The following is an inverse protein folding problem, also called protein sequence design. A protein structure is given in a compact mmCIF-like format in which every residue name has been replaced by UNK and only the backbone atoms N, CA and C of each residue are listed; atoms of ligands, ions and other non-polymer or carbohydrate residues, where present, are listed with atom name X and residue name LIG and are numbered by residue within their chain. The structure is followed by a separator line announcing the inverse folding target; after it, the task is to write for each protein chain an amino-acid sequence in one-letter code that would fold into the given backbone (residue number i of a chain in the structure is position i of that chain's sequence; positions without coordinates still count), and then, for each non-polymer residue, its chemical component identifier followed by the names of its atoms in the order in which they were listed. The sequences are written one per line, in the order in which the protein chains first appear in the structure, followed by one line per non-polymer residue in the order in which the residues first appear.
data_IF_102026318376
#
_entry.id   IF_102026318376
#
_cell.length_a   1.000
_cell.length_b   1.000
_cell.length_c   1.000
_cell.angle_alpha   90.00
_cell.angle_beta   90.00
_cell.angle_gamma   90.00
#
_symmetry.space_group_name_H-M   'P 1'
#
loop_
_entity.id
_entity.type
_entity.pdbx_description
1 polymer ?
#
# COMPACT_ATOMS: atom_id res chain seq x y z
N UNK A 1 52.64 0.34 -41.31
CA UNK A 1 51.55 -0.33 -40.59
C UNK A 1 50.59 0.40 -40.08
N UNK A 2 49.88 0.51 -40.74
CA UNK A 2 48.64 -0.18 -41.30
C UNK A 2 47.16 0.22 -40.20
N UNK A 3 46.13 1.02 -40.60
CA UNK A 3 45.14 0.80 -39.93
C UNK A 3 44.20 -0.07 -39.99
N UNK A 4 42.93 -0.26 -38.53
CA UNK A 4 41.78 -0.10 -38.48
C UNK A 4 41.09 0.08 -37.62
N UNK A 5 40.55 0.88 -37.52
CA UNK A 5 38.83 1.20 -37.33
C UNK A 5 38.31 0.09 -36.94
N UNK A 6 37.63 1.29 -35.58
CA UNK A 6 36.30 0.42 -34.52
C UNK A 6 35.50 1.01 -34.01
N UNK A 7 35.04 1.84 -34.83
CA UNK A 7 34.18 2.94 -34.34
C UNK A 7 32.40 2.54 -34.71
N UNK A 8 32.39 1.02 -34.42
CA UNK A 8 30.92 1.11 -34.81
C UNK A 8 30.55 -0.12 -33.75
N UNK A 9 29.29 0.16 -32.73
CA UNK A 9 28.88 -0.15 -31.98
C UNK A 9 27.43 0.43 -31.64
N UNK A 10 27.71 1.59 -31.74
CA UNK A 10 26.43 2.29 -31.45
C UNK A 10 25.18 2.89 -32.70
N UNK A 11 24.81 1.82 -33.26
CA UNK A 11 24.37 2.24 -34.52
C UNK A 11 24.02 0.78 -34.84
N UNK A 12 22.98 0.11 -33.90
CA UNK A 12 21.44 -0.64 -34.52
C UNK A 12 20.77 -1.26 -33.37
N UNK A 13 20.46 -0.49 -32.13
CA UNK A 13 19.53 -0.46 -31.66
C UNK A 13 18.36 0.20 -32.34
N UNK A 14 17.45 -0.53 -32.45
CA UNK A 14 15.95 0.08 -33.15
C UNK A 14 15.85 1.29 -32.72
N UNK A 15 15.13 2.23 -33.66
CA UNK A 15 14.36 3.81 -33.12
C UNK A 15 13.38 3.86 -32.28
N UNK A 16 12.57 2.54 -31.96
CA UNK A 16 12.29 2.12 -30.60
C UNK A 16 12.12 2.12 -29.74
N UNK A 17 13.84 1.35 -29.62
CA UNK A 17 14.37 1.36 -28.27
C UNK A 17 14.78 2.18 -27.83
N UNK A 18 15.54 3.14 -28.64
CA UNK A 18 16.02 4.38 -28.03
C UNK A 18 14.64 5.47 -27.73
N UNK A 19 13.71 5.12 -27.96
CA UNK A 19 12.99 6.64 -27.79
C UNK A 19 12.25 5.59 -26.45
N UNK A 20 12.03 4.04 -26.02
CA UNK A 20 11.81 3.28 -25.02
C UNK A 20 12.88 4.50 -23.77
N UNK A 21 13.81 4.04 -23.88
CA UNK A 21 15.30 4.62 -23.09
C UNK A 21 14.74 6.19 -23.01
N UNK A 22 14.59 6.97 -23.52
CA UNK A 22 14.49 8.59 -23.14
C UNK A 22 13.46 8.82 -22.64
N UNK A 23 12.34 7.93 -22.89
CA UNK A 23 10.79 8.10 -22.31
C UNK A 23 11.17 7.06 -20.32
N UNK A 24 11.87 6.37 -20.61
CA UNK A 24 11.93 5.62 -19.10
C UNK A 24 12.74 6.82 -18.49
N UNK A 25 13.74 7.26 -18.96
CA UNK A 25 14.92 8.58 -17.91
C UNK A 25 14.58 9.28 -18.08
N UNK A 26 13.20 10.28 -19.04
CA UNK A 26 12.14 11.18 -18.23
C UNK A 26 11.56 10.66 -17.10
N UNK A 27 11.11 9.17 -17.05
CA UNK A 27 10.04 9.19 -16.11
C UNK A 27 10.74 8.82 -14.65
N UNK A 28 12.11 8.68 -14.72
CA UNK A 28 12.94 8.47 -14.01
C UNK A 28 13.41 9.48 -13.27
N UNK A 29 13.86 10.73 -13.80
CA UNK A 29 14.07 11.92 -13.74
C UNK A 29 12.70 12.65 -12.92
N UNK A 30 11.47 12.50 -13.14
CA UNK A 30 10.23 12.58 -13.19
C UNK A 30 9.85 12.29 -11.77
N UNK A 31 10.70 11.29 -11.46
CA UNK A 31 9.88 10.30 -10.71
C UNK A 31 11.22 10.69 -9.42
N UNK A 32 12.26 11.10 -9.35
CA UNK A 32 13.26 11.35 -8.38
C UNK A 32 12.90 13.07 -7.99
N UNK A 33 12.24 13.86 -8.83
CA UNK A 33 12.27 15.33 -8.50
C UNK A 33 10.56 15.10 -7.72
N UNK A 34 9.71 14.07 -8.28
CA UNK A 34 8.45 14.14 -7.19
C UNK A 34 8.41 13.05 -5.48
N UNK A 35 9.29 12.68 -5.88
CA UNK A 35 9.99 11.43 -4.72
C UNK A 35 9.72 12.03 -3.14
N UNK A 36 9.98 13.25 -2.58
CA UNK A 36 9.41 13.86 -1.15
C UNK A 36 7.73 14.32 -1.17
N UNK A 37 7.26 14.02 -2.14
CA UNK A 37 5.77 14.02 -2.04
C UNK A 37 5.08 12.42 -2.44
N UNK A 38 6.04 11.91 -3.12
CA UNK A 38 5.37 10.52 -3.58
C UNK A 38 5.72 9.30 -2.74
N UNK A 39 6.73 9.61 -1.75
CA UNK A 39 7.40 8.58 -0.45
C UNK A 39 7.23 8.40 0.79
N UNK A 40 6.12 9.92 0.81
CA UNK A 40 5.62 9.44 1.97
C UNK A 40 4.24 8.50 2.20
N UNK A 41 3.81 8.06 1.01
CA UNK A 41 2.48 6.98 1.02
C UNK A 41 3.44 6.03 -0.06
N UNK A 42 2.75 4.46 0.43
CA UNK A 42 1.77 4.00 0.80
C UNK A 42 1.60 2.32 1.00
N UNK A 43 0.79 2.14 2.11
CA UNK A 43 0.69 0.69 2.74
C UNK A 43 -0.37 0.15 1.77
N UNK A 44 -0.06 -1.10 1.38
CA UNK A 44 -1.13 -2.25 0.61
C UNK A 44 -2.22 -1.96 0.89
N UNK A 45 -3.31 -1.38 0.83
CA UNK A 45 -5.04 -0.97 1.21
C UNK A 45 -5.75 -2.22 0.08
N UNK A 46 -6.56 -2.38 1.16
CA UNK A 46 -8.13 -3.14 1.27
C UNK A 46 -7.84 -3.77 -0.55
N UNK A 47 -8.17 -5.35 -0.93
CA UNK A 47 -8.13 -6.05 -1.71
C UNK A 47 -9.14 -7.17 -1.59
N UNK A 48 -10.16 -7.50 -2.05
CA UNK A 48 -11.16 -8.31 -1.68
C UNK A 48 -10.20 -10.02 -2.25
N UNK A 49 -10.42 -11.20 -1.54
CA UNK A 49 -9.01 -12.66 -2.05
C UNK A 49 -8.98 -12.62 -3.04
N UNK A 50 -9.95 -12.66 -4.09
CA UNK A 50 -9.86 -12.57 -5.54
C UNK A 50 -8.88 -11.54 -6.20
N UNK A 51 -9.00 -10.30 -5.45
CA UNK A 51 -8.05 -9.73 -6.57
C UNK A 51 -6.21 -9.47 -5.58
N UNK A 52 -6.50 -10.39 -4.93
CA UNK A 52 -4.66 -10.64 -4.15
C UNK A 52 -4.22 -11.57 -5.01
N UNK A 53 -5.32 -12.88 -5.20
CA UNK A 53 -4.72 -13.93 -5.99
C UNK A 53 -4.43 -13.25 -8.15
N UNK A 54 -4.97 -12.55 -8.25
CA UNK A 54 -4.99 -11.90 -9.91
C UNK A 54 -3.89 -10.76 -9.42
N UNK A 55 -3.63 -10.17 -8.58
CA UNK A 55 -2.14 -9.14 -8.14
C UNK A 55 -0.95 -9.78 -8.16
N UNK A 56 -1.35 -10.68 -6.94
CA UNK A 56 0.12 -11.64 -7.14
C UNK A 56 0.79 -12.66 -8.45
N UNK A 57 -0.06 -12.77 -8.93
CA UNK A 57 -0.14 -13.95 -10.36
C UNK A 57 0.46 -12.26 -11.39
N UNK A 58 0.00 -11.81 -11.56
CA UNK A 58 0.12 -10.41 -12.44
C UNK A 58 1.70 -9.79 -12.04
N UNK A 59 1.61 -9.32 -10.34
CA UNK A 59 3.52 -9.00 -10.21
C UNK A 59 4.44 -10.39 -10.70
N UNK A 60 4.27 -11.51 -10.22
CA UNK A 60 5.25 -12.71 -10.32
C UNK A 60 5.30 -13.14 -11.59
N UNK A 61 3.91 -12.81 -12.94
CA UNK A 61 4.32 -13.74 -14.18
C UNK A 61 4.24 -13.18 -15.16
N UNK A 62 3.11 -11.57 -15.48
CA UNK A 62 3.00 -10.69 -16.09
C UNK A 62 3.45 -9.15 -16.34
N UNK A 63 3.63 -8.87 -14.98
CA UNK A 63 4.15 -7.31 -15.03
C UNK A 63 6.33 -7.23 -15.23
N UNK A 64 7.15 -6.59 -16.17
CA UNK A 64 7.97 -6.33 -15.33
C UNK A 64 8.23 -5.71 -14.79
N UNK A 65 8.78 -5.74 -13.75
CA UNK A 65 9.24 -4.36 -12.76
C UNK A 65 10.86 -4.50 -12.24
N UNK A 66 11.69 -5.29 -13.14
CA UNK A 66 13.12 -5.00 -13.16
C UNK A 66 13.62 -3.72 -12.43
N UNK A 67 13.14 -3.07 -13.44
CA UNK A 67 14.19 -1.50 -13.54
C UNK A 67 13.01 -0.86 -12.59
N UNK A 68 11.89 -0.96 -12.03
CA UNK A 68 11.54 -0.21 -11.02
C UNK A 68 11.79 -0.67 -9.61
N UNK A 69 12.22 -1.57 -9.79
CA UNK A 69 13.06 -2.62 -8.35
C UNK A 69 14.31 -2.07 -8.43
N UNK A 70 15.00 -2.11 -9.48
CA UNK A 70 16.39 -1.08 -9.15
C UNK A 70 16.60 0.42 -9.21
N UNK A 71 15.36 0.96 -9.31
CA UNK A 71 15.64 2.52 -8.90
C UNK A 71 15.04 2.37 -7.71
N UNK A 72 14.30 1.31 -6.90
CA UNK A 72 13.89 2.27 -5.43
C UNK A 72 15.16 1.06 -4.54
N UNK A 73 16.00 0.12 -4.92
CA UNK A 73 16.90 -0.42 -4.60
C UNK A 73 18.00 0.44 -4.40
N UNK A 74 18.05 1.17 -5.43
CA UNK A 74 19.16 2.83 -5.42
C UNK A 74 19.09 3.68 -4.58
N UNK A 75 17.56 3.42 -4.00
CA UNK A 75 17.71 4.72 -2.76
C UNK A 75 18.01 4.30 -1.83
N UNK A 76 18.39 5.51 -0.42
CA UNK A 76 18.45 4.69 0.86
C UNK A 76 17.96 4.37 1.91
N UNK A 77 16.16 4.60 1.68
CA UNK A 77 14.86 3.66 2.92
C UNK A 77 13.53 3.24 2.04
N UNK A 78 13.87 2.21 2.94
CA UNK A 78 11.74 1.66 2.91
C UNK A 78 11.46 1.39 1.58
N UNK A 79 12.15 0.76 0.42
CA UNK A 79 11.63 -0.33 -0.12
C UNK A 79 10.13 -0.57 -0.38
N UNK A 80 9.58 -1.37 0.67
CA UNK A 80 8.99 -1.68 1.39
C UNK A 80 7.28 -0.82 1.10
N UNK A 81 7.83 0.34 1.79
CA UNK A 81 6.92 1.11 1.69
C UNK A 81 6.25 2.07 0.67
N UNK A 82 7.18 1.62 -0.39
CA UNK A 82 7.23 2.45 -1.99
C UNK A 82 6.76 1.48 -2.78
N UNK A 83 7.69 0.65 -2.64
CA UNK A 83 7.37 -0.63 -4.10
C UNK A 83 5.52 -0.48 -4.43
N UNK A 84 5.13 -1.45 -3.72
CA UNK A 84 3.79 -2.09 -3.74
C UNK A 84 2.83 -0.89 -3.82
N UNK A 85 2.93 0.58 -3.10
CA UNK A 85 2.54 1.63 -3.26
C UNK A 85 2.28 1.93 -4.21
N UNK A 86 3.50 2.00 -5.01
CA UNK A 86 3.61 2.45 -6.50
C UNK A 86 2.71 2.10 -7.82
N UNK A 87 3.16 0.45 -7.13
CA UNK A 87 1.81 -0.56 -8.34
C UNK A 87 1.05 -0.71 -7.87
N UNK A 88 0.22 -0.58 -7.02
CA UNK A 88 -1.11 -0.28 -6.86
C UNK A 88 -1.91 0.89 -7.51
N UNK A 89 -1.00 2.30 -7.10
CA UNK A 89 -1.97 3.47 -7.93
C UNK A 89 -1.43 3.70 -9.37
N UNK A 90 -0.48 3.15 -9.95
CA UNK A 90 -0.21 3.15 -11.16
C UNK A 90 -1.11 3.09 -12.36
N UNK A 91 -1.77 3.70 -13.13
CA UNK A 91 -2.54 3.79 -13.57
C UNK A 91 -1.88 3.18 -15.44
N UNK A 92 -0.43 3.12 -15.41
CA UNK A 92 0.48 2.54 -16.64
C UNK A 92 0.50 0.71 -16.69
N UNK A 93 0.47 0.54 -15.11
CA UNK A 93 1.29 -0.65 -14.70
C UNK A 93 -0.37 -1.32 -14.51
N UNK A 94 -1.74 -0.86 -14.11
CA UNK A 94 -2.68 -1.11 -14.25
C UNK A 94 -2.65 -2.47 -13.10
N UNK A 95 -2.33 -2.78 -12.23
CA UNK A 95 -2.04 -3.65 -11.21
C UNK A 95 -3.52 -4.27 -10.83
N UNK A 96 -3.66 -5.60 -11.06
CA UNK A 96 -5.47 -5.83 -10.54
C UNK A 96 -5.55 -5.55 -9.10
N UNK A 97 -6.99 -5.00 -8.96
CA UNK A 97 -7.31 -4.28 -7.37
C UNK A 97 -6.34 -3.20 -7.29
N UNK A 98 -5.35 -2.56 -8.27
CA UNK A 98 -5.19 -1.13 -7.99
C UNK A 98 -6.10 0.13 -8.09
N UNK A 99 -5.98 1.27 -7.35
CA UNK A 99 -6.60 2.46 -7.63
C UNK A 99 -6.08 3.18 -7.90
N UNK A 100 -7.20 4.41 -8.48
CA UNK A 100 -6.98 5.83 -9.15
C UNK A 100 -6.20 6.60 -8.73
N UNK A 101 -4.64 7.21 -9.22
CA UNK A 101 -3.79 8.13 -8.38
C UNK A 101 -4.59 9.58 -7.96
N UNK A 102 -5.73 9.76 -8.64
CA UNK A 102 -6.37 11.11 -8.58
C UNK A 102 -7.28 10.98 -7.27
N UNK A 103 -7.94 9.91 -6.68
CA UNK A 103 -7.87 9.93 -5.41
C UNK A 103 -7.25 9.90 -4.53
N UNK A 104 -6.01 10.06 -4.63
CA UNK A 104 -4.88 10.71 -3.53
C UNK A 104 -4.17 11.80 -3.34
N UNK A 105 -4.47 12.30 -4.81
CA UNK A 105 -4.24 13.64 -4.52
C UNK A 105 -4.97 15.01 -3.62
N UNK A 106 -6.01 14.53 -3.01
CA UNK A 106 -6.62 15.53 -2.26
C UNK A 106 -5.90 15.39 -0.47
N UNK A 107 -5.23 16.69 -0.15
CA UNK A 107 -4.29 16.51 1.01
C UNK A 107 -4.79 16.50 1.79
N UNK A 108 -5.98 16.10 2.76
CA UNK A 108 -6.32 15.64 3.51
C UNK A 108 -5.61 14.27 3.29
N UNK A 109 -4.00 13.86 3.53
CA UNK A 109 -3.70 12.79 3.65
C UNK A 109 -4.56 12.04 5.22
N UNK A 110 -4.85 12.50 5.81
CA UNK A 110 -5.51 12.55 7.60
C UNK A 110 -6.92 11.80 7.22
N UNK A 111 -7.77 12.03 6.19
CA UNK A 111 -9.06 11.42 6.21
C UNK A 111 -9.29 10.72 4.90
N UNK A 112 -8.76 10.76 4.38
CA UNK A 112 -8.93 10.27 2.53
C UNK A 112 -8.37 8.37 2.22
N UNK A 113 -7.76 7.67 2.90
CA UNK A 113 -7.40 6.34 2.76
C UNK A 113 -7.58 5.76 3.85
N UNK A 114 -8.20 5.69 4.54
CA UNK A 114 -8.77 4.32 5.61
C UNK A 114 -7.89 3.31 5.33
N UNK A 115 -7.05 2.03 5.53
CA UNK A 115 -6.58 0.82 5.81
C UNK A 115 -7.43 0.00 6.33
N UNK A 116 -7.73 -1.29 5.68
CA UNK A 116 -8.16 -2.50 6.54
C UNK A 116 -6.92 -3.29 7.29
N UNK A 117 -5.85 -3.23 6.39
CA UNK A 117 -5.18 -4.26 6.76
C UNK A 117 -4.51 -4.00 8.06
N UNK A 118 -3.84 -2.91 8.08
CA UNK A 118 -3.09 -3.41 9.63
C UNK A 118 -3.49 -2.06 10.15
N UNK A 119 -4.19 -1.96 11.76
CA UNK A 119 -4.00 -0.22 11.79
C UNK A 119 -2.40 -0.30 13.14
N UNK A 120 -1.63 0.69 13.14
CA UNK A 120 -0.23 1.13 13.97
C UNK A 120 -0.61 2.33 14.65
N UNK A 121 -0.45 2.46 16.09
CA UNK A 121 -0.77 3.38 16.59
C UNK A 121 0.81 4.09 16.87
N UNK A 122 1.14 5.29 16.42
CA UNK A 122 2.20 6.26 16.66
C UNK A 122 2.32 6.89 17.43
N UNK A 123 3.74 7.24 17.92
CA UNK A 123 3.89 7.90 19.14
C UNK A 123 3.05 9.19 19.41
N UNK A 124 3.15 10.10 17.96
CA UNK A 124 2.96 11.54 17.76
C UNK A 124 1.84 11.60 17.39
N UNK A 125 0.60 10.52 17.33
CA UNK A 125 -0.97 10.62 17.87
C UNK A 125 -1.35 10.88 19.37
N UNK A 126 -0.36 11.20 20.30
CA UNK A 126 -0.27 11.76 21.77
C UNK A 126 -1.43 10.70 22.45
N UNK A 127 -1.32 9.27 21.86
CA UNK A 127 -1.92 8.02 23.33
C UNK A 127 -1.64 8.27 24.73
N UNK A 128 -2.40 7.94 25.42
CA UNK A 128 -1.63 7.99 26.82
C UNK A 128 -1.71 6.71 27.07
N UNK A 129 -0.52 6.44 28.24
CA UNK A 129 0.39 5.16 28.35
C UNK A 129 0.83 4.60 27.18
N UNK A 130 1.53 5.36 25.99
CA UNK A 130 2.35 4.62 24.79
C UNK A 130 3.21 4.23 25.81
N UNK A 131 3.71 2.63 25.76
CA UNK A 131 5.24 2.01 25.56
C UNK A 131 5.11 2.51 24.25
N UNK A 132 6.21 3.01 24.08
CA UNK A 132 6.95 2.88 22.35
C UNK A 132 8.11 1.78 22.04
N UNK A 133 7.92 1.16 20.87
CA UNK A 133 9.33 0.31 20.33
C UNK A 133 9.43 0.98 18.77
N UNK A 134 10.26 1.81 18.43
CA UNK A 134 10.41 2.29 16.94
C UNK A 134 9.31 3.11 16.86
N UNK A 135 9.46 4.44 17.44
CA UNK A 135 8.15 5.42 17.04
C UNK A 135 6.47 4.74 16.94
N UNK A 136 6.70 3.44 17.38
CA UNK A 136 5.06 2.52 17.33
C UNK A 136 4.69 2.32 19.32
N UNK A 137 3.44 2.83 19.36
CA UNK A 137 2.92 2.49 20.36
C UNK A 137 2.61 0.79 20.51
N UNK A 138 3.04 0.16 21.69
CA UNK A 138 2.43 -1.36 22.32
C UNK A 138 1.24 -1.60 22.46
N UNK A 139 0.13 -2.39 21.92
CA UNK A 139 -0.70 -2.92 23.00
C UNK A 139 -0.38 -3.53 24.07
N UNK A 140 -0.83 -2.85 25.12
CA UNK A 140 -1.29 -3.60 26.46
C UNK A 140 -1.99 -3.63 27.04
N UNK A 141 -2.78 -4.13 27.84
CA UNK A 141 -3.63 -5.32 28.55
C UNK A 141 -4.65 -3.50 29.29
N UNK A 142 -3.69 -2.09 29.44
CA UNK A 142 -4.39 -1.04 29.93
C UNK A 142 -4.81 0.03 28.29
N UNK A 143 -5.04 -0.87 27.32
CA UNK A 143 -5.64 -0.22 26.01
C UNK A 143 -6.55 -1.16 25.10
N UNK A 144 -6.87 -2.55 25.68
CA UNK A 144 -7.12 -3.56 25.51
C UNK A 144 -8.61 -3.28 24.67
N UNK A 145 -9.43 -2.63 25.59
CA UNK A 145 -10.84 -2.63 25.03
C UNK A 145 -10.65 -1.42 24.00
N UNK A 146 -9.65 -0.51 23.79
CA UNK A 146 -9.30 0.00 22.71
C UNK A 146 -8.68 -0.57 21.69
N UNK A 147 -7.62 -1.71 21.84
CA UNK A 147 -6.99 -2.51 20.78
C UNK A 147 -8.76 -3.26 20.42
N UNK A 148 -9.83 -3.63 20.63
CA UNK A 148 -10.92 -4.60 20.70
C UNK A 148 -11.92 -3.77 19.93
N UNK A 149 -11.63 -2.60 20.07
CA UNK A 149 -12.67 -1.52 19.22
C UNK A 149 -12.29 -1.46 17.76
N UNK A 150 -10.47 -1.24 17.95
CA UNK A 150 -10.31 -1.35 16.59
C UNK A 150 -10.02 -2.65 15.86
N UNK A 151 -9.98 -3.60 16.23
CA UNK A 151 -10.06 -4.62 15.57
C UNK A 151 -10.71 -5.50 15.09
N UNK A 152 -11.98 -4.40 14.88
CA UNK A 152 -13.61 -4.80 14.30
C UNK A 152 -13.68 -3.73 13.03
N UNK A 153 -12.59 -2.93 12.87
CA UNK A 153 -12.04 -2.26 11.44
C UNK A 153 -10.62 -2.30 10.66
N UNK A 154 -9.98 -3.30 11.22
CA UNK A 154 -8.70 -4.04 10.69
C UNK A 154 -8.56 -5.21 10.88
N UNK A 155 -7.67 -5.75 10.11
CA UNK A 155 -7.68 -7.46 9.84
C UNK A 155 -6.80 -7.71 11.07
N UNK A 156 -5.33 -6.58 11.11
CA UNK A 156 -4.28 -6.98 12.16
C UNK A 156 -4.31 -5.55 12.90
N UNK A 157 -3.71 -5.68 13.73
CA UNK A 157 -3.47 -4.63 14.63
C UNK A 157 -1.99 -4.73 15.05
N UNK A 158 -0.97 -3.82 15.41
CA UNK A 158 0.26 -3.38 15.49
C UNK A 158 0.71 -2.58 16.35
N UNK A 159 1.34 -2.72 17.35
CA UNK A 159 2.55 -3.93 17.68
C UNK A 159 1.93 -4.23 19.02
N UNK A 160 1.64 -5.59 18.85
CA UNK A 160 1.87 -6.40 20.40
C UNK A 160 3.26 -7.54 20.68
N UNK A 161 4.14 -6.82 22.13
CA UNK A 161 4.95 -7.52 21.99
C UNK A 161 4.39 -8.34 23.82
N UNK A 162 4.84 -9.99 23.62
CA UNK A 162 4.76 -10.39 24.61
C UNK A 162 5.67 -10.60 25.59
N UNK A 163 6.99 -10.11 25.57
CA UNK A 163 8.48 -9.84 26.71
C UNK A 163 7.92 -8.61 27.32
N UNK A 164 7.07 -7.56 26.61
CA UNK A 164 6.62 -6.68 27.53
C UNK A 164 5.42 -6.71 28.15
N UNK A 165 4.05 -7.61 27.50
CA UNK A 165 2.62 -7.31 28.16
C UNK A 165 1.99 -9.08 26.91
N UNK A 166 2.26 -9.81 28.17
CA UNK A 166 1.57 -11.39 27.59
C UNK A 166 0.55 -11.29 27.63
N UNK A 167 -0.14 -10.46 28.92
CA UNK A 167 -1.40 -10.64 29.18
C UNK A 167 -2.37 -9.79 28.19
N UNK A 168 -2.23 -9.10 27.88
CA UNK A 168 -2.48 -8.21 25.75
C UNK A 168 -2.57 -9.19 25.09
N UNK A 169 -1.32 -10.01 24.70
CA UNK A 169 -1.50 -10.77 23.38
C UNK A 169 -2.31 -12.19 23.81
N UNK A 170 -2.41 -12.52 24.85
CA UNK A 170 -3.49 -13.87 25.02
C UNK A 170 -4.86 -13.11 25.26
N UNK A 171 -5.07 -12.29 25.90
CA UNK A 171 -6.41 -11.56 25.81
C UNK A 171 -6.95 -10.88 24.48
N UNK A 172 -6.35 -10.32 23.36
CA UNK A 172 -6.78 -10.15 22.40
C UNK A 172 -6.87 -11.44 21.29
N UNK A 173 -5.86 -12.40 21.64
CA UNK A 173 -6.09 -14.09 20.85
C UNK A 173 -7.63 -14.63 21.69
N UNK A 174 -7.76 -14.56 22.75
CA UNK A 174 -8.97 -14.90 22.90
C UNK A 174 -10.15 -14.13 22.61
N UNK A 175 -10.41 -12.80 22.17
CA UNK A 175 -11.20 -12.09 22.12
C UNK A 175 -11.43 -12.21 20.51
N UNK A 176 -10.12 -12.33 19.70
CA UNK A 176 -10.26 -12.84 18.39
C UNK A 176 -11.14 -14.22 18.28
N UNK A 177 -10.96 -15.26 19.52
CA UNK A 177 -11.54 -16.71 19.65
C UNK A 177 -13.02 -16.70 19.91
N UNK A 178 -13.19 -15.82 20.61
CA UNK A 178 -14.76 -15.74 21.00
C UNK A 178 -15.89 -14.88 19.61
N UNK A 179 -14.85 -14.12 19.20
CA UNK A 179 -15.62 -13.57 17.71
C UNK A 179 -15.98 -14.46 16.82
N UNK A 180 -15.03 -15.70 16.77
CA UNK A 180 -15.25 -16.35 15.29
C UNK A 180 -16.01 -17.75 15.63
N UNK A 181 -16.09 -18.00 17.11
CA UNK A 181 -16.92 -19.32 17.35
C UNK A 181 -18.31 -18.34 18.31
N UNK A 182 -18.21 -17.74 18.59
CA UNK A 182 -19.92 -17.11 19.72
C UNK A 182 -20.17 -15.96 18.69
N UNK A 183 -19.68 -15.54 18.02
CA UNK A 183 -19.99 -14.22 16.93
C UNK A 183 -20.16 -12.99 18.14
N UNK A 184 -18.91 -13.01 19.17
CA UNK A 184 -19.42 -11.66 19.76
C UNK A 184 -18.02 -10.73 18.99
N UNK A 185 -18.26 -9.35 19.11
CA UNK A 185 -17.67 -8.56 18.41
C UNK A 185 -17.37 -8.35 16.98
N UNK A 186 -18.46 -8.36 16.16
CA UNK A 186 -17.92 -8.51 14.52
C UNK A 186 -17.37 -7.85 14.09
N UNK A 187 -16.99 -7.73 12.90
CA UNK A 187 -16.48 -6.82 12.06
C UNK A 187 -17.55 -5.90 11.60
N UNK A 188 -16.60 -4.63 11.55
CA UNK A 188 -17.93 -3.46 11.03
C UNK A 188 -18.10 -3.69 9.70
N UNK A 189 -18.43 -4.68 9.16
CA UNK A 189 -19.45 -4.91 7.82
C UNK A 189 -19.48 -3.67 7.19
N UNK A 190 -19.78 -2.58 7.63
CA UNK A 190 -21.08 -1.41 7.28
C UNK A 190 -19.83 -1.05 6.54
N UNK A 191 -18.41 -0.27 7.74
CA UNK A 191 -17.41 0.46 7.64
C UNK A 191 -16.69 0.07 6.42
N UNK A 192 -16.39 -1.81 6.47
CA UNK A 192 -14.99 -2.12 5.40
C UNK A 192 -16.32 -2.39 4.33
N UNK A 193 -17.47 -2.62 3.68
CA UNK A 193 -18.08 -2.30 2.84
C UNK A 193 -18.32 -1.47 1.79
N UNK A 194 -18.29 0.02 2.81
CA UNK A 194 -18.03 1.98 2.56
C UNK A 194 -17.05 2.58 2.28
N UNK A 195 -15.71 1.30 2.43
CA UNK A 195 -14.78 1.66 2.38
C UNK A 195 -14.35 2.12 1.15
N UNK A 196 -13.29 3.80 0.72
CA UNK A 196 -13.71 3.72 -0.70
C UNK A 196 -12.47 2.86 -1.50
N UNK A 197 -11.70 2.24 -1.02
CA UNK A 197 -10.94 1.71 -1.93
C UNK A 197 -11.97 0.46 -2.35
N UNK A 198 -13.14 -0.61 -1.55
CA UNK A 198 -13.91 -1.59 -1.67
C UNK A 198 -15.17 -0.70 -2.90
N UNK A 199 -15.25 0.64 -2.65
CA UNK A 199 -16.34 1.18 -3.54
C UNK A 199 -15.96 1.53 -4.68
N UNK A 200 -14.25 1.62 -4.88
CA UNK A 200 -14.00 1.94 -6.33
C UNK A 200 -13.97 0.46 -7.28
N UNK A 201 -13.54 -0.22 -6.42
CA UNK A 201 -13.35 -1.65 -7.01
C UNK A 201 -14.94 -1.92 -7.61
N UNK A 202 -16.05 -1.65 -6.32
CA UNK A 202 -17.13 -2.06 -7.17
C UNK A 202 -17.51 -1.24 -8.62
N UNK A 203 -17.32 0.25 -8.38
CA UNK A 203 -17.40 1.09 -8.79
C UNK A 203 -17.06 0.78 -10.71
N UNK A 204 -15.95 0.66 -10.45
CA UNK A 204 -14.70 0.28 -11.70
C UNK A 204 -15.21 -0.85 -12.98
N UNK A 205 -15.60 -2.43 -12.05
CA UNK A 205 -16.49 -3.17 -12.75
C UNK A 205 -17.51 -3.04 -13.83
N UNK A 206 -18.52 -1.73 -13.37
CA UNK A 206 -19.52 -1.62 -13.96
C UNK A 206 -19.26 -0.62 -15.33
N UNK A 207 -20.44 -1.12 -16.35
CA UNK A 207 -20.42 -0.98 -17.61
C UNK A 207 -20.14 0.97 -17.45
N UNK A 208 -19.56 1.72 -18.41
CA UNK A 208 -19.62 3.01 -18.62
C UNK A 208 -18.93 4.13 -17.22
N UNK A 209 -18.44 2.92 -16.01
CA UNK A 209 -17.12 4.34 -15.15
C UNK A 209 -16.59 4.82 -15.87
N UNK A 210 -16.66 6.61 -15.13
CA UNK A 210 -15.94 7.13 -15.55
C UNK A 210 -15.58 7.95 -14.15
N UNK A 211 -13.93 7.98 -13.84
CA UNK A 211 -13.95 8.75 -12.33
C UNK A 211 -13.86 9.87 -11.85
N UNK A 212 -14.42 10.39 -12.65
CA UNK A 212 -14.77 11.97 -12.90
C UNK A 212 -16.01 12.42 -11.92
N UNK A 213 -17.27 10.84 -11.89
CA UNK A 213 -18.48 11.07 -11.57
C UNK A 213 -18.21 10.48 -9.86
N UNK A 214 -16.92 9.58 -9.26
CA UNK A 214 -16.49 8.94 -8.32
C UNK A 214 -15.88 9.66 -7.34
N UNK A 215 -16.58 9.54 -6.07
CA UNK A 215 -16.05 10.31 -4.87
C UNK A 215 -15.34 9.51 -4.16
N UNK A 216 -13.96 9.58 -4.39
CA UNK A 216 -12.70 8.45 -3.27
C UNK A 216 -12.86 8.87 -1.76
N UNK A 217 -14.01 9.90 -1.23
CA UNK A 217 -14.13 10.47 0.25
C UNK A 217 -14.83 9.07 0.95
N UNK A 218 -14.35 8.42 1.97
CA UNK A 218 -15.17 7.52 2.43
C UNK A 218 -16.36 8.24 3.24
N UNK A 219 -17.41 6.98 3.13
CA UNK A 219 -18.68 7.15 3.40
C UNK A 219 -19.32 6.80 4.81
#
# INVERSE_FOLDING_TARGET
MSFIKGASALMTLPRSYRRLKSRYANFANIWKRNLHHCARLYKLRTFSADQKRSAVRWMVREVNITTLMHTFNGGSHSVDEQLFASLAVSEKLQMPGGYHSACLKNRDLNKFFTYITRHTRWVWEGHPNCHRRHDVCLYGIENLYQARKTARRYIALNKFIGSWDFAATVCMAESLYNRTHFGEEAFDAKYIANHSGNRYQRARRKPGFRLNTFTCKNI
#
